data_IF_447106444126
#
_entry.id   IF_447106444126
#
_cell.length_a   1.000
_cell.length_b   1.000
_cell.length_c   1.000
_cell.angle_alpha   90.00
_cell.angle_beta   90.00
_cell.angle_gamma   90.00
#
_symmetry.space_group_name_H-M   'P 1'
#
loop_
_entity.id
_entity.type
_entity.pdbx_description
1 polymer ?
#
# COMPACT_ATOMS: atom_id res chain seq x y z
N UNK A 1 -17.95 -6.92 -22.64
CA UNK A 1 -17.47 -8.20 -21.74
C UNK A 1 -18.33 -8.19 -20.09
N UNK A 2 -18.38 -8.87 -19.96
CA UNK A 2 -19.06 -8.91 -19.02
C UNK A 2 -17.96 -9.20 -17.51
N UNK A 3 -17.82 -8.05 -16.99
CA UNK A 3 -17.10 -7.86 -15.79
C UNK A 3 -17.39 -8.28 -14.43
N UNK A 4 -17.90 -9.78 -14.04
CA UNK A 4 -17.80 -10.33 -13.19
C UNK A 4 -17.13 -9.82 -11.66
N UNK A 5 -18.61 -8.45 -11.27
CA UNK A 5 -18.18 -7.87 -9.78
C UNK A 5 -18.30 -8.91 -8.39
N UNK A 6 -17.68 -8.89 -7.92
CA UNK A 6 -17.42 -9.24 -6.70
C UNK A 6 -17.67 -8.81 -5.58
N UNK A 7 -19.00 -8.54 -5.15
CA UNK A 7 -19.14 -7.36 -4.39
C UNK A 7 -19.13 -8.18 -3.17
N UNK A 8 -18.14 -7.80 -1.86
CA UNK A 8 -19.01 -8.01 -0.57
C UNK A 8 -19.47 -6.31 0.04
N UNK A 9 -20.84 -6.77 0.30
CA UNK A 9 -21.40 -6.00 0.94
C UNK A 9 -21.62 -5.57 2.55
N UNK A 10 -20.70 -4.54 3.27
CA UNK A 10 -21.03 -4.44 4.38
C UNK A 10 -21.78 -3.50 5.09
N UNK A 11 -23.33 -3.97 4.76
CA UNK A 11 -24.47 -3.09 5.18
C UNK A 11 -25.06 -4.18 5.63
N UNK A 12 -26.05 -3.84 6.62
CA UNK A 12 -27.60 -4.71 6.43
C UNK A 12 -28.24 -3.69 7.19
N UNK A 13 -29.51 -3.55 6.35
CA UNK A 13 -30.62 -2.75 6.35
C UNK A 13 -31.73 -3.05 5.36
N UNK A 14 -32.57 -3.99 5.64
CA UNK A 14 -34.38 -3.66 5.01
C UNK A 14 -34.81 -2.75 3.84
N UNK A 15 -35.09 -3.43 2.79
CA UNK A 15 -36.30 -3.09 1.54
C UNK A 15 -36.90 -1.88 1.97
N UNK A 16 -37.42 -0.65 1.14
CA UNK A 16 -38.33 -0.31 0.68
C UNK A 16 -38.91 0.63 -0.78
N UNK A 17 -38.91 0.37 -1.21
CA UNK A 17 -40.08 1.26 -2.66
C UNK A 17 -39.09 2.24 -3.27
N UNK A 18 -39.30 1.61 -4.91
CA UNK A 18 -39.31 2.35 -6.59
C UNK A 18 -40.18 3.48 -5.99
N UNK A 19 -39.41 4.79 -6.17
CA UNK A 19 -40.03 5.85 -7.35
C UNK A 19 -39.17 6.46 -8.61
N UNK A 20 -39.68 6.88 -9.72
CA UNK A 20 -38.45 7.42 -10.67
C UNK A 20 -38.24 8.38 -10.84
N UNK A 21 -37.30 8.93 -10.44
CA UNK A 21 -36.79 9.91 -10.86
C UNK A 21 -34.91 10.50 -11.59
N UNK A 22 -35.13 11.39 -12.35
CA UNK A 22 -34.48 11.61 -13.17
C UNK A 22 -32.95 11.89 -13.17
N UNK A 23 -32.66 11.10 -12.20
CA UNK A 23 -30.70 11.69 -11.66
C UNK A 23 -29.96 11.11 -12.37
N UNK A 24 -29.31 12.38 -12.98
CA UNK A 24 -28.19 12.45 -13.51
C UNK A 24 -27.25 11.35 -12.98
N UNK A 25 -26.23 10.58 -13.63
CA UNK A 25 -25.45 8.94 -13.09
C UNK A 25 -24.87 9.41 -11.71
N UNK A 26 -25.18 8.83 -10.78
CA UNK A 26 -24.63 8.88 -9.31
C UNK A 26 -23.15 9.45 -9.81
N UNK A 27 -22.91 9.97 -8.68
CA UNK A 27 -21.21 10.66 -9.07
C UNK A 27 -20.70 9.50 -8.12
N UNK A 28 -19.76 9.16 -8.75
CA UNK A 28 -19.27 7.91 -7.72
C UNK A 28 -18.27 8.44 -7.31
N UNK A 29 -18.16 8.92 -6.11
CA UNK A 29 -16.77 9.54 -5.52
C UNK A 29 -16.43 7.66 -5.29
N UNK A 30 -14.87 8.11 -5.73
CA UNK A 30 -13.95 6.86 -5.70
C UNK A 30 -12.73 7.88 -4.35
N UNK A 31 -12.99 7.03 -3.29
CA UNK A 31 -12.00 7.21 -2.16
C UNK A 31 -10.57 6.79 -2.18
N UNK A 32 -10.11 5.87 -3.04
CA UNK A 32 -9.00 5.30 -2.96
C UNK A 32 -9.10 4.19 -4.13
N UNK A 33 -7.78 4.03 -4.64
CA UNK A 33 -7.35 2.86 -6.23
C UNK A 33 -5.88 2.68 -5.53
N UNK A 34 -5.85 1.49 -5.79
CA UNK A 34 -4.66 1.00 -5.65
C UNK A 34 -4.17 -0.38 -6.72
N UNK A 35 -3.08 -0.83 -7.17
CA UNK A 35 -3.01 -1.82 -7.86
C UNK A 35 -2.85 -2.95 -6.66
N UNK A 36 -2.58 -4.03 -7.32
CA UNK A 36 -1.87 -5.33 -6.26
C UNK A 36 -0.31 -5.75 -6.85
N UNK A 37 0.38 -5.78 -6.07
CA UNK A 37 1.79 -6.17 -6.06
C UNK A 37 2.14 -6.45 -7.57
N UNK A 38 1.93 -7.05 -8.00
CA UNK A 38 1.87 -8.21 -9.60
C UNK A 38 1.23 -7.40 -10.38
N UNK A 39 0.49 -5.72 -10.37
CA UNK A 39 -0.34 -5.24 -10.97
C UNK A 39 -1.73 -5.89 -11.85
N UNK A 40 -2.01 -6.66 -11.50
CA UNK A 40 -2.77 -7.81 -12.12
C UNK A 40 -4.69 -7.35 -11.75
N UNK A 41 -4.57 -6.96 -10.88
CA UNK A 41 -6.38 -6.63 -10.40
C UNK A 41 -6.00 -5.20 -9.23
N UNK A 42 -6.53 -4.13 -9.82
CA UNK A 42 -7.25 -2.87 -9.26
C UNK A 42 -7.93 -2.84 -8.73
N UNK A 43 -7.61 -2.56 -7.18
CA UNK A 43 -8.73 -2.23 -6.26
C UNK A 43 -9.06 -0.76 -6.22
N UNK A 44 -10.66 -0.52 -5.84
CA UNK A 44 -11.44 0.64 -5.98
C UNK A 44 -11.98 0.75 -4.47
N UNK A 45 -12.34 1.76 -3.48
CA UNK A 45 -12.47 2.01 -2.45
C UNK A 45 -13.44 3.39 -2.74
N UNK A 46 -14.90 2.84 -2.57
CA UNK A 46 -16.09 4.01 -2.37
C UNK A 46 -16.37 4.32 -0.92
N UNK A 47 -17.30 5.27 -0.56
CA UNK A 47 -17.73 5.36 0.56
C UNK A 47 -18.41 4.01 1.09
N UNK A 48 -18.79 3.59 0.64
CA UNK A 48 -20.47 1.81 0.84
C UNK A 48 -19.90 1.37 0.87
N UNK A 49 -18.65 0.63 -0.70
CA UNK A 49 -18.16 -0.28 -0.98
C UNK A 49 -16.96 -0.31 -0.96
N UNK A 50 -16.35 -1.87 -1.27
CA UNK A 50 -15.02 -1.48 -2.42
C UNK A 50 -14.84 -2.82 -3.34
N UNK A 51 -14.80 -2.96 -4.36
CA UNK A 51 -14.18 -3.55 -5.50
C UNK A 51 -13.23 -3.54 -6.44
N UNK A 52 -13.31 -4.77 -6.34
CA UNK A 52 -12.01 -5.60 -6.94
C UNK A 52 -12.25 -5.96 -8.54
N UNK A 53 -11.21 -5.30 -9.26
CA UNK A 53 -11.24 -5.23 -11.31
C UNK A 53 -9.68 -6.37 -11.59
N UNK A 54 -10.35 -7.58 -12.00
CA UNK A 54 -8.78 -8.23 -12.93
C UNK A 54 -8.97 -7.50 -14.03
N UNK A 55 -7.52 -7.22 -14.43
CA UNK A 55 -6.95 -6.50 -15.02
C UNK A 55 -6.43 -7.86 -16.81
N UNK A 56 -6.00 -8.83 -16.17
CA UNK A 56 -4.85 -9.83 -16.88
C UNK A 56 -5.98 -10.80 -16.97
N UNK A 57 -5.79 -11.66 -18.03
CA UNK A 57 -6.91 -12.36 -18.91
C UNK A 57 -6.61 -14.00 -17.92
N UNK A 58 -5.91 -13.87 -17.55
CA UNK A 58 -5.02 -14.91 -16.45
C UNK A 58 -5.85 -15.50 -15.23
N UNK A 59 -7.18 -16.44 -15.41
CA UNK A 59 -8.26 -16.02 -13.91
C UNK A 59 -7.35 -16.89 -12.43
N UNK A 60 -6.31 -16.92 -13.16
CA UNK A 60 -5.35 -17.98 -11.20
C UNK A 60 -5.07 -17.07 -10.37
N UNK A 61 -6.35 -16.69 -9.66
CA UNK A 61 -6.30 -15.66 -8.46
C UNK A 61 -5.74 -17.01 -6.94
N UNK A 62 -4.76 -16.92 -6.89
CA UNK A 62 -3.82 -17.68 -5.93
C UNK A 62 -4.63 -17.18 -4.13
N UNK A 63 -4.29 -17.63 -3.41
CA UNK A 63 -4.57 -17.17 -2.50
C UNK A 63 -4.58 -15.91 -1.88
N UNK A 64 -4.96 -14.63 -1.87
CA UNK A 64 -5.18 -13.33 -1.51
C UNK A 64 -5.96 -13.21 -0.40
N UNK A 65 -4.75 -12.34 0.39
CA UNK A 65 -5.35 -12.05 1.83
C UNK A 65 -5.82 -10.57 1.60
N UNK A 66 -6.83 -9.50 1.68
CA UNK A 66 -7.56 -8.27 1.57
C UNK A 66 -7.61 -8.24 2.79
N UNK A 67 -6.92 -6.61 3.19
CA UNK A 67 -7.18 -5.90 4.23
C UNK A 67 -7.65 -4.82 3.95
N UNK A 68 -8.94 -4.57 4.87
CA UNK A 68 -9.60 -3.55 4.70
C UNK A 68 -9.60 -2.25 5.81
N UNK A 69 -9.72 -1.38 5.60
CA UNK A 69 -10.07 0.07 6.61
C UNK A 69 -11.10 0.61 5.94
N UNK A 70 -12.62 0.75 7.15
CA UNK A 70 -13.20 1.58 7.16
C UNK A 70 -13.09 3.32 7.09
N UNK A 71 -13.50 4.25 5.96
CA UNK A 71 -13.67 5.92 6.87
C UNK A 71 -14.13 5.62 7.84
N UNK A 72 -15.19 4.80 8.20
CA UNK A 72 -16.26 4.81 9.43
C UNK A 72 -15.35 4.62 10.96
N UNK A 73 -14.13 3.38 10.37
CA UNK A 73 -13.40 3.01 11.35
C UNK A 73 -11.97 2.78 11.47
N UNK A 74 -11.37 3.85 11.02
CA UNK A 74 -9.72 4.61 10.50
C UNK A 74 -8.61 3.90 11.47
N UNK A 75 -9.43 3.03 13.26
CA UNK A 75 -8.32 2.56 13.50
C UNK A 75 -8.75 0.60 13.65
N UNK A 76 -9.55 0.52 12.81
CA UNK A 76 -9.85 -0.79 12.57
C UNK A 76 -9.32 -1.55 11.40
N UNK A 77 -8.54 -2.60 11.27
CA UNK A 77 -8.09 -3.08 10.51
C UNK A 77 -8.50 -4.42 10.80
N UNK A 78 -9.71 -5.01 9.51
CA UNK A 78 -9.70 -6.24 9.37
C UNK A 78 -9.30 -6.66 8.27
N UNK A 79 -8.95 -8.29 8.13
CA UNK A 79 -8.21 -9.16 7.65
C UNK A 79 -8.78 -10.14 6.82
N UNK A 80 -9.29 -9.96 6.04
CA UNK A 80 -10.44 -11.05 4.52
C UNK A 80 -9.74 -12.10 4.13
N UNK A 81 -10.22 -13.27 4.01
CA UNK A 81 -10.05 -14.21 3.01
C UNK A 81 -10.36 -14.00 1.36
N UNK A 82 -9.94 -13.93 0.63
CA UNK A 82 -10.62 -13.16 -1.10
C UNK A 82 -11.34 -14.09 -1.31
N UNK A 83 -11.88 -15.33 -1.30
CA UNK A 83 -12.40 -16.26 -1.84
C UNK A 83 -13.38 -16.51 -1.11
N UNK A 84 -13.46 -16.31 -0.16
CA UNK A 84 -14.01 -16.87 0.87
C UNK A 84 -15.18 -16.13 1.55
N UNK A 85 -14.48 -14.43 1.19
CA UNK A 85 -15.08 -13.59 1.93
C UNK A 85 -15.36 -13.29 3.37
N UNK A 86 -14.69 -14.55 4.19
CA UNK A 86 -14.43 -14.71 5.47
C UNK A 86 -14.00 -13.68 6.28
N UNK A 87 -14.14 -12.64 7.45
CA UNK A 87 -13.46 -12.28 8.52
C UNK A 87 -12.43 -13.48 8.47
N UNK A 88 -10.78 -13.21 8.63
CA UNK A 88 -10.01 -13.98 9.59
C UNK A 88 -9.83 -13.29 10.59
N UNK A 89 -9.39 -12.24 10.67
CA UNK A 89 -9.01 -11.23 12.00
C UNK A 89 -9.67 -10.01 11.77
N UNK A 90 -9.52 -9.27 13.07
CA UNK A 90 -9.95 -8.11 13.23
C UNK A 90 -9.35 -7.60 14.15
N UNK A 91 -8.21 -5.88 14.13
CA UNK A 91 -6.93 -5.59 14.85
C UNK A 91 -7.85 -3.71 15.00
N UNK A 92 -7.50 -3.57 16.68
CA UNK A 92 -7.73 -1.92 16.50
C UNK A 92 -6.40 -1.78 17.42
N UNK A 93 -6.65 -0.38 16.57
CA UNK A 93 -5.38 0.19 17.18
C UNK A 93 -5.64 1.54 18.12
N UNK A 94 -4.92 1.81 18.70
CA UNK A 94 -4.87 3.42 18.82
C UNK A 94 -4.73 4.42 18.68
N UNK A 95 -4.25 4.74 17.36
CA UNK A 95 -4.45 5.82 16.62
C UNK A 95 -4.79 5.58 15.20
N UNK A 96 -5.08 6.10 14.30
CA UNK A 96 -5.47 6.13 12.73
C UNK A 96 -4.50 5.68 12.11
N UNK A 97 -4.83 3.97 11.45
CA UNK A 97 -4.05 3.88 10.07
C UNK A 97 -4.12 4.73 9.15
N UNK A 98 -2.96 5.14 8.83
CA UNK A 98 -2.62 5.65 7.71
C UNK A 98 -2.69 4.78 6.16
N UNK A 99 -1.60 3.95 6.57
CA UNK A 99 -1.46 2.71 4.92
C UNK A 99 -1.12 1.11 5.93
N UNK A 100 -1.49 0.04 5.15
CA UNK A 100 -1.34 -0.55 4.98
C UNK A 100 -0.79 -1.54 4.17
N UNK A 101 0.28 -2.45 4.03
CA UNK A 101 1.50 -3.00 3.00
C UNK A 101 1.32 -4.19 3.97
N UNK A 102 1.07 -4.73 2.14
CA UNK A 102 1.35 -6.19 2.20
C UNK A 102 2.45 -6.73 1.71
N UNK A 103 2.94 -7.89 2.24
CA UNK A 103 4.04 -9.19 0.75
C UNK A 103 3.67 -10.16 1.40
N UNK A 104 4.23 -11.40 0.94
CA UNK A 104 3.98 -12.35 1.36
C UNK A 104 3.85 -13.09 2.52
N UNK A 105 5.32 -12.75 3.16
CA UNK A 105 5.61 -12.94 4.84
C UNK A 105 5.30 -11.80 5.66
N UNK A 106 4.80 -10.81 5.75
CA UNK A 106 4.49 -9.40 5.97
C UNK A 106 3.76 -8.68 6.12
N UNK A 107 2.81 -8.19 7.04
CA UNK A 107 1.47 -7.32 7.07
C UNK A 107 2.12 -6.27 7.37
N UNK A 108 2.16 -4.54 7.18
CA UNK A 108 2.98 -4.09 7.73
C UNK A 108 1.86 -2.67 8.04
N UNK A 109 1.45 -2.28 8.80
CA UNK A 109 0.19 -1.32 9.56
C UNK A 109 1.33 -0.27 10.01
N UNK A 110 1.12 0.95 9.27
CA UNK A 110 1.61 2.32 9.01
C UNK A 110 1.16 3.33 10.32
N UNK A 111 1.09 3.64 11.16
CA UNK A 111 0.74 5.12 11.61
C UNK A 111 1.46 6.48 11.56
N UNK A 112 1.04 7.19 12.56
CA UNK A 112 1.57 8.57 12.10
C UNK A 112 2.84 8.40 13.09
N UNK A 113 3.12 7.72 14.32
CA UNK A 113 4.46 7.50 14.89
C UNK A 113 5.04 6.23 15.50
N UNK A 114 4.35 5.20 14.52
CA UNK A 114 4.81 3.79 14.91
C UNK A 114 4.22 3.37 13.51
N UNK A 115 5.02 1.97 13.43
CA UNK A 115 4.82 0.93 12.21
C UNK A 115 4.58 -0.42 13.22
N UNK A 116 3.66 -1.04 12.62
CA UNK A 116 3.57 -2.15 13.44
C UNK A 116 3.83 -3.55 11.98
N UNK A 117 4.56 -4.40 12.11
CA UNK A 117 5.56 -5.54 11.65
C UNK A 117 4.48 -6.73 11.85
N UNK A 118 3.71 -7.56 11.21
CA UNK A 118 3.10 -8.47 11.97
C UNK A 118 3.40 -9.67 10.79
N UNK A 119 3.87 -11.03 10.99
CA UNK A 119 3.68 -12.21 10.18
C UNK A 119 2.58 -12.80 9.43
N UNK A 120 2.56 -12.46 8.37
CA UNK A 120 1.42 -12.87 7.37
C UNK A 120 0.79 -14.68 7.42
N UNK A 121 1.99 -15.39 8.17
CA UNK A 121 0.98 -16.54 8.04
C UNK A 121 0.15 -16.97 9.39
N UNK A 122 0.97 -16.40 10.69
CA UNK A 122 0.25 -16.57 11.59
C UNK A 122 -0.17 -15.23 12.52
N UNK A 123 -0.54 -14.06 11.99
CA UNK A 123 -1.21 -13.20 11.73
C UNK A 123 -0.90 -12.48 13.38
N UNK A 124 0.65 -13.00 13.68
CA UNK A 124 0.99 -12.20 15.10
C UNK A 124 1.63 -11.15 14.83
N UNK A 125 1.50 -10.14 16.03
CA UNK A 125 2.96 -9.19 15.21
C UNK A 125 4.50 -9.44 16.05
N UNK A 126 5.42 -9.04 14.97
CA UNK A 126 6.30 -9.65 15.63
C UNK A 126 7.42 -8.41 16.07
N UNK A 127 7.17 -7.05 15.66
CA UNK A 127 8.11 -6.20 16.04
C UNK A 127 7.21 -4.75 15.78
N UNK A 128 7.40 -3.82 16.56
CA UNK A 128 6.60 -2.49 16.38
C UNK A 128 8.24 -1.65 16.29
N UNK A 129 8.61 -1.14 14.85
CA UNK A 129 8.98 0.21 15.16
C UNK A 129 8.28 1.26 15.74
N UNK A 130 8.79 2.18 17.35
CA UNK A 130 8.25 3.49 17.88
C UNK A 130 9.21 4.76 17.49
N UNK A 131 8.40 5.38 18.08
CA UNK A 131 9.69 6.79 17.74
C UNK A 131 9.92 7.32 16.86
N UNK A 132 8.96 6.68 15.68
CA UNK A 132 9.31 7.74 14.21
C UNK A 132 9.01 8.95 13.89
N UNK A 133 9.64 9.64 13.13
CA UNK A 133 8.84 11.05 13.21
C UNK A 133 7.51 11.06 12.51
N UNK A 134 6.30 12.24 12.89
CA UNK A 134 5.68 12.48 12.40
C UNK A 134 5.32 12.39 10.96
N UNK A 135 4.68 10.73 10.83
CA UNK A 135 4.48 10.52 9.40
C UNK A 135 2.77 10.76 8.84
N UNK A 136 2.85 12.15 8.72
CA UNK A 136 1.33 12.52 8.60
C UNK A 136 0.78 11.54 7.18
N UNK A 137 0.79 11.52 6.47
CA UNK A 137 1.11 10.98 4.77
C UNK A 137 0.99 9.57 5.00
N UNK A 138 1.63 8.50 5.73
CA UNK A 138 1.42 7.42 5.81
C UNK A 138 2.23 6.89 4.68
N UNK A 139 3.66 8.07 4.19
CA UNK A 139 4.70 7.01 3.63
C UNK A 139 5.52 6.11 3.99
N UNK A 140 5.20 4.37 3.67
CA UNK A 140 6.15 3.74 3.53
C UNK A 140 6.17 3.33 1.95
N UNK A 141 7.25 1.99 2.39
CA UNK A 141 7.12 1.17 0.92
C UNK A 141 7.55 -0.30 1.55
N UNK A 142 7.27 -0.96 1.14
CA UNK A 142 7.60 -2.90 1.38
C UNK A 142 7.89 -3.12 0.26
N UNK A 143 9.40 -3.79 0.61
CA UNK A 143 9.50 -4.74 -0.98
C UNK A 143 8.90 -6.05 -1.04
N UNK A 144 8.16 -6.49 -2.03
CA UNK A 144 7.40 -7.61 -2.60
C UNK A 144 8.50 -8.78 -2.81
N UNK A 145 9.64 -8.55 -2.91
CA UNK A 145 10.60 -9.63 -2.69
C UNK A 145 10.85 -10.15 -1.90
N UNK A 146 10.36 -11.74 -1.72
CA UNK A 146 10.81 -12.89 -0.51
C UNK A 146 12.71 -12.81 -0.06
N UNK A 147 13.40 -12.71 -1.12
CA UNK A 147 14.52 -12.65 -1.33
C UNK A 147 15.31 -10.90 -0.10
N UNK A 148 14.80 -10.09 -0.79
CA UNK A 148 14.82 -8.56 0.03
C UNK A 148 13.78 -8.05 0.88
N UNK A 149 13.31 -8.35 1.75
CA UNK A 149 12.15 -8.37 2.74
C UNK A 149 12.24 -6.78 3.26
N UNK A 150 12.60 -6.10 2.97
CA UNK A 150 13.24 -4.59 2.97
C UNK A 150 11.84 -3.54 3.51
N UNK A 151 12.06 -2.86 4.63
CA UNK A 151 10.71 -2.10 4.69
C UNK A 151 11.55 -0.48 4.75
N UNK A 152 10.85 0.23 4.04
CA UNK A 152 11.33 1.48 3.66
C UNK A 152 10.38 2.58 4.57
N UNK A 153 10.48 3.45 5.40
CA UNK A 153 10.12 4.62 5.99
C UNK A 153 11.18 5.94 6.23
N UNK A 154 10.33 7.23 6.47
CA UNK A 154 10.27 8.51 6.77
C UNK A 154 11.58 8.23 8.12
N UNK A 155 13.08 8.86 7.93
CA UNK A 155 13.68 8.76 9.10
C UNK A 155 13.87 10.42 9.58
N UNK A 156 13.37 11.54 9.22
CA UNK A 156 13.23 12.56 9.27
C UNK A 156 11.78 13.24 8.81
N UNK A 157 10.83 14.38 9.23
CA UNK A 157 10.02 15.73 8.73
C UNK A 157 10.28 16.54 7.84
N UNK A 158 12.27 16.60 7.72
CA UNK A 158 12.43 18.30 7.07
C UNK A 158 13.43 18.38 6.01
N UNK A 159 14.18 16.74 6.06
CA UNK A 159 15.39 16.43 5.07
C UNK A 159 14.48 14.90 4.65
N UNK A 160 15.14 14.68 3.17
CA UNK A 160 14.18 12.90 2.58
C UNK A 160 15.28 12.34 2.71
N UNK A 161 15.47 12.08 4.34
CA UNK A 161 15.88 10.82 4.77
C UNK A 161 14.99 9.40 5.00
N UNK A 162 15.67 8.34 4.59
CA UNK A 162 15.00 6.95 4.36
C UNK A 162 15.44 6.00 5.28
N UNK A 163 15.38 5.54 6.15
CA UNK A 163 15.19 4.29 7.27
C UNK A 163 14.84 3.00 6.34
N UNK A 164 15.91 2.31 5.95
CA UNK A 164 15.84 0.58 5.06
C UNK A 164 15.59 -0.19 6.55
N UNK A 165 15.14 -0.91 6.82
CA UNK A 165 14.71 -1.55 8.18
C UNK A 165 14.32 -3.28 7.34
N UNK A 166 15.21 -4.07 7.92
CA UNK A 166 14.97 -5.59 7.67
C UNK A 166 13.71 -6.24 8.52
N UNK A 167 12.75 -6.82 7.45
CA UNK A 167 11.48 -7.11 8.08
C UNK A 167 11.90 -8.51 8.79
N UNK A 168 13.07 -9.23 8.39
CA UNK A 168 13.44 -10.85 8.38
C UNK A 168 14.04 -10.83 10.01
N UNK A 169 15.05 -10.17 9.69
CA UNK A 169 15.86 -10.12 10.79
C UNK A 169 15.46 -8.79 11.87
N UNK A 170 14.51 -8.18 11.76
CA UNK A 170 13.69 -7.35 12.83
C UNK A 170 14.75 -6.20 13.28
N UNK A 171 15.64 -5.61 12.11
CA UNK A 171 16.50 -4.63 13.20
C UNK A 171 16.83 -3.47 11.59
N UNK A 172 16.70 -2.19 12.09
CA UNK A 172 17.55 -0.92 11.17
C UNK A 172 18.64 -1.78 10.73
N UNK A 173 18.61 -1.14 9.34
CA UNK A 173 19.41 -1.33 8.35
C UNK A 173 20.41 0.22 7.78
N UNK A 174 20.06 -0.09 6.60
CA UNK A 174 20.98 1.42 6.23
C UNK A 174 19.88 2.93 5.98
N UNK A 175 20.54 4.22 6.70
CA UNK A 175 19.95 4.92 6.12
C UNK A 175 19.85 5.43 5.42
N UNK A 176 19.49 6.21 4.46
CA UNK A 176 19.72 6.71 3.07
C UNK A 176 19.11 8.59 2.78
N UNK A 177 20.21 9.17 2.56
CA UNK A 177 19.68 10.53 2.53
C UNK A 177 19.65 11.08 1.16
N UNK A 178 18.15 10.71 0.76
CA UNK A 178 17.85 10.74 -0.71
C UNK A 178 17.58 12.24 -1.19
N UNK A 179 17.19 13.56 -0.16
CA UNK A 179 16.20 14.49 -0.74
C UNK A 179 16.76 15.90 0.36
N UNK A 180 17.28 16.85 0.30
CA UNK A 180 17.14 17.86 1.16
C UNK A 180 15.70 18.37 1.64
N UNK A 181 15.12 17.91 0.94
CA UNK A 181 13.42 18.13 1.70
C UNK A 181 12.44 17.01 1.57
N UNK A 182 11.46 17.06 2.37
CA UNK A 182 10.75 15.74 3.10
C UNK A 182 10.23 15.35 1.69
N UNK A 183 10.40 13.65 2.27
CA UNK A 183 9.75 12.93 0.68
C UNK A 183 8.17 13.21 0.80
N UNK A 184 7.89 12.72 -0.66
CA UNK A 184 6.62 12.88 -1.12
C UNK A 184 5.82 11.41 -1.50
N UNK A 185 7.35 10.42 -1.86
CA UNK A 185 7.21 9.26 -2.53
C UNK A 185 7.95 8.14 -2.37
N UNK A 186 7.72 6.87 -2.24
CA UNK A 186 9.22 6.04 -2.36
C UNK A 186 8.24 4.67 -2.81
N UNK A 187 9.31 3.79 -3.52
CA UNK A 187 8.81 2.23 -4.20
C UNK A 187 10.10 1.67 -4.10
N UNK A 188 9.57 0.20 -3.56
CA UNK A 188 10.77 -0.52 -4.19
C UNK A 188 10.56 -0.92 -5.20
N UNK A 189 11.82 -1.75 -6.00
CA UNK A 189 11.58 -2.37 -7.58
C UNK A 189 11.36 -3.86 -6.95
N UNK A 190 10.84 -4.37 -7.96
CA UNK A 190 10.36 -6.08 -7.71
C UNK A 190 11.28 -6.84 -7.57
N UNK A 191 12.54 -6.29 -7.65
CA UNK A 191 13.57 -7.12 -6.76
C UNK A 191 13.76 -6.92 -5.16
N UNK A 192 13.38 -5.68 -5.08
CA UNK A 192 13.93 -5.13 -3.64
C UNK A 192 15.26 -4.85 -3.35
N UNK A 193 15.85 -4.85 -4.47
CA UNK A 193 17.22 -4.63 -4.76
C UNK A 193 17.57 -2.86 -4.85
N UNK A 194 16.61 -2.07 -5.51
CA UNK A 194 16.41 -0.54 -5.75
C UNK A 194 15.08 0.04 -4.96
N UNK A 195 15.66 1.18 -4.85
CA UNK A 195 14.60 2.10 -4.19
C UNK A 195 14.18 3.14 -5.22
N UNK A 196 13.20 3.55 -5.22
CA UNK A 196 13.10 4.79 -6.20
C UNK A 196 12.06 5.79 -4.75
N UNK A 197 12.62 7.44 -4.82
CA UNK A 197 12.55 7.86 -3.79
C UNK A 197 12.09 10.17 -4.86
N UNK A 198 11.29 10.17 -4.14
CA UNK A 198 10.61 11.29 -4.58
C UNK A 198 10.67 12.38 -3.78
N UNK A 199 10.76 14.24 -4.00
CA UNK A 199 10.11 14.86 -3.02
C UNK A 199 9.26 16.00 -3.21
N UNK A 200 9.10 16.69 -2.57
CA UNK A 200 7.60 17.95 -2.85
C UNK A 200 8.28 18.82 -3.61
N UNK A 201 9.56 18.64 -3.81
CA UNK A 201 10.74 19.83 -4.83
C UNK A 201 11.51 18.93 -6.16
N UNK A 202 11.84 18.12 -5.80
CA UNK A 202 12.43 17.08 -6.96
C UNK A 202 12.01 15.78 -7.20
N UNK A 203 12.28 15.29 -8.83
CA UNK A 203 11.34 14.24 -9.41
C UNK A 203 11.53 12.81 -9.34
N UNK A 204 12.88 12.39 -9.00
CA UNK A 204 13.17 10.69 -8.78
C UNK A 204 14.59 10.56 -8.25
N UNK A 205 14.89 9.87 -7.33
CA UNK A 205 16.15 9.28 -7.11
C UNK A 205 16.28 7.54 -7.15
N UNK A 206 16.55 7.63 -7.77
CA UNK A 206 16.84 5.82 -8.13
C UNK A 206 18.47 5.43 -7.29
N UNK A 207 17.83 4.27 -6.28
CA UNK A 207 18.91 3.64 -5.19
C UNK A 207 19.37 2.40 -5.57
N UNK A 208 20.83 2.53 -6.10
CA UNK A 208 21.31 0.69 -5.98
C UNK A 208 22.28 0.26 -5.77
N UNK A 209 22.42 -0.52 -4.67
CA UNK A 209 23.88 -1.27 -4.67
C UNK A 209 24.99 0.23 -3.88
N UNK A 210 24.99 0.98 -2.91
CA UNK A 210 25.64 2.14 -2.87
C UNK A 210 26.04 3.50 -3.80
N UNK A 211 25.54 2.88 -5.19
CA UNK A 211 25.68 4.12 -5.92
C UNK A 211 24.58 4.87 -5.71
N UNK A 212 25.19 6.37 -5.88
CA UNK A 212 24.05 7.39 -6.11
C UNK A 212 23.86 7.99 -7.78
N UNK A 213 23.06 7.65 -7.94
CA UNK A 213 22.87 8.31 -9.49
C UNK A 213 22.06 9.52 -9.38
N UNK A 214 22.40 10.47 -9.09
CA UNK A 214 21.37 12.24 -9.35
C UNK A 214 21.01 12.01 -10.60
N UNK A 215 19.41 11.88 -10.60
CA UNK A 215 19.03 12.28 -11.87
C UNK A 215 19.23 13.60 -12.06
N UNK A 216 20.47 14.21 -13.24
CA UNK A 216 20.16 15.42 -13.56
C UNK A 216 18.73 15.59 -14.56
N UNK A 217 18.40 16.71 -14.63
CA UNK A 217 17.10 16.97 -15.76
C UNK A 217 17.16 16.46 -16.86
N UNK A 218 16.01 15.97 -17.42
CA UNK A 218 16.09 15.73 -18.83
C UNK A 218 15.94 14.35 -19.05
N UNK A 219 14.72 13.66 -18.75
CA UNK A 219 14.32 12.59 -18.98
C UNK A 219 12.75 12.29 -18.73
N UNK A 220 11.81 12.35 -19.78
CA UNK A 220 10.15 12.56 -19.64
C UNK A 220 9.91 10.90 -19.11
N UNK A 221 8.47 11.00 -18.10
CA UNK A 221 7.82 10.27 -18.26
C UNK A 221 7.27 9.56 -19.42
N UNK A 222 7.76 8.30 -19.22
CA UNK A 222 7.79 6.64 -20.63
C UNK A 222 8.32 6.03 -20.61
N UNK A 223 9.70 5.87 -19.63
CA UNK A 223 10.60 4.20 -19.76
C UNK A 223 10.30 3.13 -18.68
N UNK A 224 9.29 3.29 -17.57
CA UNK A 224 9.09 1.87 -16.84
C UNK A 224 7.98 1.42 -17.60
N UNK A 225 7.20 1.32 -18.67
CA UNK A 225 6.70 0.61 -19.66
C UNK A 225 6.93 0.44 -21.02
N UNK A 226 7.73 -0.30 -21.55
CA UNK A 226 8.06 -1.33 -22.57
C UNK A 226 9.40 -2.14 -22.26
N UNK A 227 9.18 -3.82 -22.30
CA UNK A 227 10.26 -4.61 -23.34
C UNK A 227 8.92 -5.27 -23.89
N UNK A 228 8.62 -5.31 -24.94
CA UNK A 228 9.00 -7.10 -25.81
C UNK A 228 9.41 -6.86 -26.76
N UNK A 229 10.61 -8.23 -26.57
CA UNK A 229 11.45 -8.70 -27.87
C UNK A 229 12.47 -8.05 -28.78
#
# INVERSE_FOLDING_TARGET
MNVGSNRLNLAGASSSDASSDNTLPPQYKVLTLSFNQDCTLLATGTPTTYSLFTISQDNKIGEIHNCVVSSQAPRKLIVCHFMRGTEILSYSFVNTILAVKLNRSRLVVCLEESIYIHNMCDMKLLHTIRDIPSNRDGLCALSISDENPYLAYPATTVTGEIQIFDTVNLKPGILIAAHKSPLAAMAFDMAGAKIATASNKFVLCLISGGLWIPCWIGACCGCCCRRPC
#
